data_IF_149327074754
#
_entry.id   IF_149327074754
#
_cell.length_a   1.000
_cell.length_b   1.000
_cell.length_c   1.000
_cell.angle_alpha   90.00
_cell.angle_beta   90.00
_cell.angle_gamma   90.00
#
_symmetry.space_group_name_H-M   'P 1'
#
loop_
_entity.id
_entity.type
_entity.pdbx_description
1 polymer ?
#
# COMPACT_ATOMS: atom_id res chain seq x y z
N UNK A 1 19.37 -1.78 45.44
CA UNK A 1 19.55 -1.29 44.14
C UNK A 1 18.96 -1.37 43.11
N UNK A 2 18.13 -1.74 42.25
CA UNK A 2 17.49 -2.58 41.22
C UNK A 2 18.50 -1.29 39.84
N UNK A 3 19.10 -2.31 38.97
CA UNK A 3 19.79 -2.05 37.91
C UNK A 3 17.91 -1.54 36.71
N UNK A 4 18.60 -0.54 36.05
CA UNK A 4 17.51 -0.35 34.90
C UNK A 4 17.86 -1.16 33.37
N UNK A 5 16.95 -1.48 32.91
CA UNK A 5 17.10 -2.37 31.85
C UNK A 5 17.43 -1.08 30.70
N UNK A 6 18.63 -2.10 30.14
CA UNK A 6 19.90 -1.32 29.18
C UNK A 6 18.96 -1.31 27.62
N UNK A 7 18.20 -0.30 26.90
CA UNK A 7 18.01 -0.65 26.14
C UNK A 7 18.67 -0.61 24.81
N UNK A 8 18.11 -1.46 23.94
CA UNK A 8 19.49 -1.60 22.94
C UNK A 8 19.82 -0.75 21.80
N UNK A 9 21.10 -1.16 21.95
CA UNK A 9 22.06 -0.20 21.13
C UNK A 9 21.99 -0.06 19.26
N UNK A 10 21.73 1.09 18.75
CA UNK A 10 21.10 1.47 17.20
C UNK A 10 21.97 0.70 17.06
N UNK A 11 22.05 -0.48 15.98
CA UNK A 11 23.05 -0.79 14.54
C UNK A 11 22.48 0.56 13.31
N UNK A 12 23.60 0.42 12.68
CA UNK A 12 24.18 1.23 11.83
C UNK A 12 23.01 1.67 11.04
N UNK A 13 23.35 3.07 10.30
CA UNK A 13 22.43 4.29 9.87
C UNK A 13 22.51 3.67 8.05
N UNK A 14 22.92 2.70 7.28
CA UNK A 14 22.99 2.02 6.26
C UNK A 14 22.16 1.27 5.73
N UNK A 15 21.33 0.24 6.27
CA UNK A 15 20.43 -0.87 6.37
C UNK A 15 19.13 -0.57 5.79
N UNK A 16 19.03 -0.91 4.30
CA UNK A 16 17.25 -0.45 4.09
C UNK A 16 16.46 -1.49 5.18
N UNK A 17 15.71 -0.55 6.17
CA UNK A 17 14.70 -1.43 7.05
C UNK A 17 13.85 -1.46 6.62
N UNK A 18 13.30 -2.58 6.44
CA UNK A 18 12.13 -3.78 6.17
C UNK A 18 11.06 -3.65 6.98
N UNK A 19 11.74 -3.41 8.34
CA UNK A 19 11.50 -4.07 9.37
C UNK A 19 9.74 -3.55 9.84
N UNK A 20 8.98 -3.86 10.29
CA UNK A 20 7.53 -3.55 10.45
C UNK A 20 7.54 -3.36 12.57
N UNK A 21 7.30 -2.54 12.99
CA UNK A 21 7.58 -2.44 14.68
C UNK A 21 6.22 -2.12 15.11
N UNK A 22 6.02 -3.00 16.15
CA UNK A 22 4.97 -2.65 16.87
C UNK A 22 5.36 -1.28 17.86
N UNK A 23 4.36 -0.06 18.03
CA UNK A 23 5.08 1.09 18.57
C UNK A 23 3.86 1.04 19.71
N UNK A 24 4.48 2.07 20.77
CA UNK A 24 3.18 2.15 21.66
C UNK A 24 1.90 2.31 21.88
N UNK A 25 1.36 1.91 22.70
CA UNK A 25 -0.49 2.01 22.35
C UNK A 25 -0.61 3.77 22.38
N UNK A 26 -1.33 4.26 21.88
CA UNK A 26 -1.82 5.60 21.49
C UNK A 26 -3.22 5.07 21.91
N UNK A 27 -4.09 5.78 23.22
CA UNK A 27 -4.99 5.99 23.67
C UNK A 27 -5.57 4.53 23.24
N UNK A 28 -4.79 3.11 23.37
CA UNK A 28 -5.45 1.99 23.80
C UNK A 28 -5.40 1.35 22.47
N UNK A 29 -4.90 1.76 21.06
CA UNK A 29 -5.27 1.02 19.88
C UNK A 29 -3.44 1.03 19.99
N UNK A 30 -3.16 -0.53 19.35
CA UNK A 30 -2.06 -0.72 18.70
C UNK A 30 -1.60 -0.29 17.60
N UNK A 31 -0.59 0.59 17.39
CA UNK A 31 0.31 0.97 16.31
C UNK A 31 1.34 -0.20 15.83
N UNK A 32 1.04 0.18 14.12
CA UNK A 32 1.98 -0.66 13.50
C UNK A 32 3.25 0.32 12.49
N UNK A 33 4.59 0.33 13.34
CA UNK A 33 5.05 1.38 12.18
C UNK A 33 5.61 0.34 10.79
N UNK A 34 5.72 0.90 9.75
CA UNK A 34 6.14 0.41 8.77
C UNK A 34 7.13 1.64 7.78
N UNK A 35 7.59 0.84 7.26
CA UNK A 35 8.69 1.75 6.25
C UNK A 35 8.13 1.72 4.88
N UNK A 36 8.04 2.78 4.18
CA UNK A 36 7.25 3.02 2.99
C UNK A 36 7.92 4.41 2.71
N UNK A 37 8.74 4.04 1.10
CA UNK A 37 9.81 5.11 0.48
C UNK A 37 8.80 6.23 0.24
N UNK A 38 7.80 5.79 -0.66
CA UNK A 38 6.77 6.70 -1.25
C UNK A 38 5.82 7.54 -0.52
N UNK A 39 6.03 7.10 1.45
CA UNK A 39 5.62 8.25 2.13
C UNK A 39 6.57 8.67 2.95
N UNK A 40 7.85 9.16 2.35
CA UNK A 40 8.79 9.75 3.18
C UNK A 40 9.44 9.00 4.23
N UNK A 41 9.67 7.65 4.43
CA UNK A 41 10.20 6.83 5.40
C UNK A 41 9.01 6.12 6.33
N UNK A 42 9.69 6.03 7.73
CA UNK A 42 8.70 5.53 8.40
C UNK A 42 6.89 6.12 8.85
N UNK A 43 6.31 5.60 8.45
CA UNK A 43 4.82 5.65 8.80
C UNK A 43 4.56 4.94 10.17
N UNK A 44 2.62 5.33 11.02
CA UNK A 44 2.67 4.52 11.68
C UNK A 44 0.93 4.09 11.44
N UNK A 45 0.58 2.71 11.07
CA UNK A 45 -0.70 2.24 10.65
C UNK A 45 -1.61 2.24 11.68
N UNK A 46 -2.92 1.93 12.08
CA UNK A 46 -3.86 2.07 13.18
C UNK A 46 -4.36 0.00 12.67
N UNK A 47 -4.24 -0.23 11.63
CA UNK A 47 -4.17 -1.71 11.35
C UNK A 47 -2.97 -2.40 10.47
N UNK A 48 -3.40 -4.26 10.27
CA UNK A 48 -2.67 -5.01 9.20
C UNK A 48 -3.27 -4.47 8.39
N UNK A 49 -4.68 -4.28 7.61
CA UNK A 49 -5.05 -4.01 6.63
C UNK A 49 -4.54 -2.42 6.28
N UNK A 50 -4.40 -1.43 7.03
CA UNK A 50 -3.59 0.01 6.48
C UNK A 50 -2.22 -0.81 6.19
N UNK A 51 -1.51 -1.30 6.80
CA UNK A 51 -0.27 -1.80 7.32
C UNK A 51 -0.27 -2.52 5.52
N UNK A 52 -1.02 -3.33 4.80
CA UNK A 52 -0.89 -3.67 3.25
C UNK A 52 -0.93 -3.24 1.99
N UNK A 53 -2.31 -2.24 2.47
CA UNK A 53 -2.70 -1.22 1.71
C UNK A 53 -1.31 0.38 1.65
N UNK A 54 -0.67 0.24 2.97
CA UNK A 54 0.51 1.24 2.18
C UNK A 54 1.72 0.42 1.61
N UNK A 55 1.46 -1.05 1.48
CA UNK A 55 2.34 -2.19 0.88
C UNK A 55 2.62 -2.00 -0.57
N UNK A 56 1.14 -2.61 -1.05
CA UNK A 56 0.27 -1.87 -2.36
C UNK A 56 0.44 -0.89 -2.70
N UNK A 57 0.44 0.47 -2.23
CA UNK A 57 0.42 2.04 -2.74
C UNK A 57 1.79 2.13 -2.73
N UNK A 58 3.06 1.13 -2.21
CA UNK A 58 4.66 1.49 -2.40
C UNK A 58 4.99 0.84 -3.82
N UNK A 59 4.24 -0.29 -4.03
CA UNK A 59 4.22 -1.17 -5.55
C UNK A 59 3.62 -0.95 -6.43
N UNK A 60 2.49 -0.12 -6.56
CA UNK A 60 2.41 0.65 -7.53
C UNK A 60 2.76 2.03 -8.15
N UNK A 61 3.30 1.70 -9.36
CA UNK A 61 4.16 2.42 -9.89
C UNK A 61 3.65 3.85 -10.24
N UNK A 62 1.65 3.58 -10.35
CA UNK A 62 1.11 5.10 -10.82
C UNK A 62 1.29 5.95 -9.12
N UNK A 63 1.97 4.98 -8.39
CA UNK A 63 1.45 5.90 -7.43
C UNK A 63 3.00 7.19 -7.41
N UNK A 64 3.18 7.91 -7.33
CA UNK A 64 4.27 8.69 -6.75
C UNK A 64 4.85 8.94 -5.65
N UNK A 65 3.65 9.38 -4.43
CA UNK A 65 4.20 9.68 -3.19
C UNK A 65 2.29 9.70 -2.60
N UNK A 66 2.45 8.99 -1.13
CA UNK A 66 1.35 9.39 -0.24
C UNK A 66 1.57 9.42 0.76
N UNK A 67 0.26 10.08 1.70
CA UNK A 67 0.04 10.33 3.12
C UNK A 67 -1.01 9.63 3.80
N UNK A 68 -0.07 9.39 5.28
CA UNK A 68 -1.17 8.62 6.00
C UNK A 68 -2.23 9.71 7.12
N UNK A 69 -3.43 9.57 6.69
CA UNK A 69 -4.43 10.42 7.67
C UNK A 69 -4.13 12.03 7.24
N UNK A 70 -4.09 11.83 5.85
CA UNK A 70 -3.57 13.16 5.28
C UNK A 70 -4.45 14.83 6.00
N UNK A 71 -5.16 14.80 6.13
CA UNK A 71 -6.38 15.70 6.38
C UNK A 71 -7.94 15.12 7.21
N UNK A 72 -8.39 16.07 7.73
CA UNK A 72 -9.82 15.59 8.35
C UNK A 72 -10.43 16.94 7.03
N UNK A 73 -11.91 16.08 6.84
CA UNK A 73 -12.54 16.72 6.15
C UNK A 73 -14.11 17.02 7.00
N UNK A 74 -14.51 18.53 7.22
CA UNK A 74 -14.99 18.92 8.08
C UNK A 74 -16.51 19.05 7.40
N UNK A 75 -17.73 17.77 7.79
CA UNK A 75 -18.56 17.41 7.12
C UNK A 75 -19.43 18.67 7.23
N UNK A 76 -19.39 19.49 7.88
CA UNK A 76 -20.36 20.83 8.11
C UNK A 76 -19.33 22.05 7.43
N UNK A 77 -18.99 22.26 7.18
CA UNK A 77 -17.89 23.70 6.68
C UNK A 77 -17.56 22.99 5.25
N UNK A 78 -17.81 21.93 4.97
CA UNK A 78 -17.48 21.34 3.64
C UNK A 78 -16.18 21.65 3.40
N UNK A 79 -15.39 21.14 3.70
CA UNK A 79 -13.76 21.74 3.60
C UNK A 79 -12.91 20.81 3.97
N UNK A 80 -11.86 20.54 3.60
CA UNK A 80 -10.79 20.29 4.18
C UNK A 80 -9.64 20.80 5.21
N UNK A 81 -9.74 19.88 5.90
CA UNK A 81 -8.32 20.45 7.39
C UNK A 81 -7.06 19.74 7.17
N UNK A 82 -6.27 20.81 6.26
CA UNK A 82 -4.92 19.86 6.99
C UNK A 82 -3.88 20.16 7.81
N UNK A 83 -4.03 21.11 9.03
CA UNK A 83 -3.55 21.08 10.07
C UNK A 83 -4.43 21.38 11.20
N UNK A 84 -3.80 20.91 12.43
CA UNK A 84 -4.39 20.83 13.78
C UNK A 84 -5.13 22.27 13.97
N UNK A 85 -4.37 23.40 13.67
CA UNK A 85 -4.87 24.57 14.11
C UNK A 85 -6.48 25.23 13.43
N UNK A 86 -5.90 24.56 12.10
CA UNK A 86 -7.79 24.40 11.08
C UNK A 86 -8.43 23.44 11.47
N UNK A 87 -8.13 22.26 11.87
CA UNK A 87 -8.82 21.40 12.95
C UNK A 87 -9.82 22.18 14.33
N UNK A 88 -8.46 22.70 14.76
CA UNK A 88 -9.28 23.45 15.97
C UNK A 88 -10.03 24.35 16.22
N UNK A 89 -10.16 25.14 15.37
CA UNK A 89 -10.73 26.68 14.73
C UNK A 89 -12.45 26.45 14.11
N UNK A 90 -12.11 24.85 13.51
CA UNK A 90 -13.19 24.63 12.86
C UNK A 90 -14.16 23.89 13.90
N UNK A 91 -13.91 23.84 14.96
CA UNK A 91 -14.11 23.25 16.60
C UNK A 91 -14.92 23.84 17.04
N UNK A 92 -14.15 25.18 17.11
CA UNK A 92 -14.53 26.44 17.73
C UNK A 92 -15.74 26.93 17.40
N UNK A 93 -15.65 27.31 15.98
CA UNK A 93 -16.79 27.29 15.10
C UNK A 93 -18.38 27.08 15.02
N UNK A 94 -17.98 25.61 15.75
CA UNK A 94 -19.25 24.68 15.77
C UNK A 94 -20.10 24.66 17.04
N UNK A 95 -19.39 25.34 18.06
CA UNK A 95 -20.10 25.68 19.56
C UNK A 95 -21.19 24.92 19.66
N UNK A 96 -21.10 23.34 19.88
CA UNK A 96 -22.19 22.65 20.45
C UNK A 96 -22.68 21.85 19.40
N UNK A 97 -23.05 21.95 18.28
CA UNK A 97 -23.48 20.99 16.90
C UNK A 97 -22.86 19.48 16.86
N UNK A 98 -24.11 19.11 17.94
CA UNK A 98 -24.55 17.38 17.82
C UNK A 98 -24.44 16.59 16.40
N UNK A 99 -23.50 15.65 16.48
CA UNK A 99 -23.82 15.05 14.99
C UNK A 99 -22.33 14.31 14.82
N UNK A 100 -21.76 13.66 13.80
CA UNK A 100 -20.67 13.26 13.05
C UNK A 100 -20.53 14.68 12.31
N UNK A 101 -18.91 14.90 12.78
CA UNK A 101 -18.89 16.17 12.03
C UNK A 101 -17.24 16.26 11.71
N UNK A 102 -16.69 15.12 11.52
CA UNK A 102 -15.22 14.72 11.11
C UNK A 102 -15.24 13.76 10.29
N UNK A 103 -14.27 13.53 9.19
CA UNK A 103 -14.55 12.00 8.39
C UNK A 103 -12.16 12.45 8.24
N UNK A 104 -11.68 11.32 8.30
CA UNK A 104 -10.36 11.36 8.05
C UNK A 104 -10.29 10.42 7.12
N UNK A 105 -10.01 10.34 5.72
CA UNK A 105 -9.87 9.19 4.98
C UNK A 105 -8.22 8.50 5.61
N UNK A 106 -7.88 7.08 5.68
CA UNK A 106 -7.03 6.69 5.92
C UNK A 106 -5.40 6.83 5.26
N UNK A 107 -5.57 6.95 4.13
CA UNK A 107 -4.75 7.57 2.95
C UNK A 107 -5.00 8.46 1.45
N UNK A 108 -4.39 9.76 1.68
CA UNK A 108 -4.35 10.32 0.23
C UNK A 108 -2.65 9.83 -0.59
N UNK A 109 -2.66 9.99 -1.87
CA UNK A 109 -2.00 9.49 -2.98
C UNK A 109 -1.67 10.67 -3.83
N UNK A 110 -0.35 11.10 -4.43
CA UNK A 110 -0.39 11.68 -5.38
C UNK A 110 -0.15 10.43 -6.38
N UNK A 111 -0.59 11.02 -7.86
CA UNK A 111 -0.59 9.80 -9.10
C UNK A 111 0.48 10.49 -9.78
N UNK A 112 1.48 9.52 -10.53
CA UNK A 112 2.61 10.14 -11.70
C UNK A 112 2.08 11.26 -12.53
N UNK A 113 0.54 11.37 -13.22
CA UNK A 113 -0.02 12.76 -13.51
C UNK A 113 -0.57 13.31 -13.12
N UNK A 114 0.28 13.42 -12.11
CA UNK A 114 -0.30 14.98 -10.52
C UNK A 114 -1.57 14.80 -10.00
N UNK A 115 -2.56 13.85 -10.25
CA UNK A 115 -3.87 13.58 -9.65
C UNK A 115 -3.69 12.99 -8.10
N UNK A 116 -5.05 13.57 -7.73
CA UNK A 116 -4.94 13.00 -6.07
C UNK A 116 -5.92 11.69 -6.17
N UNK A 117 -5.84 11.23 -5.01
CA UNK A 117 -6.73 9.99 -4.47
C UNK A 117 -6.75 10.09 -3.24
N UNK A 118 -8.01 9.82 -2.59
CA UNK A 118 -8.01 8.96 -1.24
C UNK A 118 -8.62 7.74 -1.18
N UNK A 119 -8.20 7.11 0.08
CA UNK A 119 -8.60 5.59 0.44
C UNK A 119 -8.85 5.38 1.66
N UNK A 120 -10.16 5.03 1.62
CA UNK A 120 -10.73 4.41 3.20
C UNK A 120 -10.05 2.79 2.99
N UNK A 121 -9.77 2.44 3.84
CA UNK A 121 -9.44 0.88 4.57
C UNK A 121 -10.40 0.33 5.14
N UNK A 122 -11.13 -0.35 4.68
CA UNK A 122 -11.72 -1.74 5.51
C UNK A 122 -11.60 -3.42 5.31
N UNK A 123 -11.39 -4.29 6.33
CA UNK A 123 -11.34 -5.24 6.11
C UNK A 123 -12.60 -5.95 5.64
N UNK A 124 -12.81 -7.16 4.81
CA UNK A 124 -13.49 -7.48 4.56
C UNK A 124 -14.99 -8.32 5.50
N UNK A 125 -15.72 -8.40 5.60
CA UNK A 125 -16.62 -8.82 6.82
C UNK A 125 -17.01 -7.77 7.53
N UNK A 126 -16.30 -6.16 7.46
CA UNK A 126 -16.73 -5.41 7.87
C UNK A 126 -17.88 -4.42 7.20
N UNK A 127 -19.06 -4.78 8.25
CA UNK A 127 -20.70 -4.24 7.62
C UNK A 127 -20.83 -2.86 7.78
N UNK A 128 -20.33 -1.75 8.54
CA UNK A 128 -20.44 -0.87 9.02
C UNK A 128 -22.19 -0.17 9.40
N UNK A 129 -22.46 0.52 9.91
CA UNK A 129 -23.71 0.78 10.02
C UNK A 129 -24.06 2.19 9.13
N UNK A 130 -25.81 2.18 8.72
CA UNK A 130 -25.80 3.47 7.88
C UNK A 130 -25.62 5.01 8.13
N UNK A 131 -25.45 4.89 9.32
CA UNK A 131 -24.97 6.28 9.69
C UNK A 131 -23.22 6.18 9.26
N UNK A 132 -22.45 5.17 9.21
CA UNK A 132 -21.16 5.29 9.00
C UNK A 132 -21.03 5.88 7.97
N UNK A 133 -22.15 4.44 6.85
CA UNK A 133 -22.04 4.86 5.64
C UNK A 133 -22.55 6.15 4.89
N UNK A 134 -23.30 6.31 5.55
CA UNK A 134 -23.68 8.11 4.89
C UNK A 134 -22.93 9.41 5.29
N UNK A 135 -21.74 8.91 6.33
CA UNK A 135 -20.70 9.84 6.75
C UNK A 135 -19.78 9.78 5.92
N UNK A 136 -19.64 8.36 5.28
CA UNK A 136 -18.50 8.15 4.05
C UNK A 136 -19.16 8.98 2.83
N UNK A 137 -20.04 8.60 2.18
CA UNK A 137 -20.60 9.37 1.00
C UNK A 137 -20.53 10.72 1.30
N UNK A 138 -21.05 11.23 2.31
CA UNK A 138 -21.21 12.86 2.78
C UNK A 138 -19.58 12.98 2.30
N UNK A 139 -18.40 12.58 2.70
CA UNK A 139 -16.83 12.98 2.87
C UNK A 139 -16.79 13.08 1.74
N UNK A 140 -17.01 11.79 0.76
CA UNK A 140 -16.56 11.24 -0.54
C UNK A 140 -17.48 12.90 -2.01
N UNK A 141 -18.39 13.43 -1.16
CA UNK A 141 -18.64 14.39 -1.90
C UNK A 141 -18.10 15.93 -2.13
N UNK A 142 -17.93 15.64 -0.52
CA UNK A 142 -16.82 17.02 -0.30
C UNK A 142 -15.42 16.69 -1.10
N UNK A 143 -14.59 15.26 -0.59
CA UNK A 143 -13.53 15.74 -1.23
C UNK A 143 -13.33 15.69 -2.91
N UNK A 144 -14.18 15.27 -3.39
CA UNK A 144 -14.53 15.28 -4.68
C UNK A 144 -14.34 16.56 -5.64
N UNK A 145 -15.13 17.36 -4.69
CA UNK A 145 -15.18 18.90 -4.95
C UNK A 145 -13.64 19.60 -4.76
N UNK A 146 -12.94 18.76 -4.22
CA UNK A 146 -11.04 19.20 -3.54
C UNK A 146 -10.46 18.80 -4.59
N UNK A 147 -10.96 18.02 -5.40
CA UNK A 147 -9.94 16.72 -6.23
C UNK A 147 -9.08 15.78 -5.91
N UNK A 148 -10.17 15.00 -4.94
CA UNK A 148 -9.67 13.83 -3.89
C UNK A 148 -10.60 13.25 -4.07
N UNK A 149 -11.26 12.05 -5.01
CA UNK A 149 -11.80 11.07 -5.28
C UNK A 149 -11.65 10.21 -4.22
N UNK A 150 -12.27 9.65 -3.41
CA UNK A 150 -12.56 8.77 -2.40
C UNK A 150 -12.91 7.49 -3.00
N UNK A 151 -12.07 6.15 -2.55
CA UNK A 151 -12.23 4.65 -2.95
C UNK A 151 -12.58 4.08 -1.64
N UNK A 152 -13.37 3.28 -1.41
CA UNK A 152 -12.95 2.04 -0.69
C UNK A 152 -12.12 1.15 -0.55
N UNK A 153 -11.23 0.83 0.05
CA UNK A 153 -10.48 -0.53 -0.34
C UNK A 153 -10.88 -1.37 0.51
N UNK A 154 -11.16 -2.83 0.03
CA UNK A 154 -11.85 -4.17 1.46
C UNK A 154 -10.58 -5.30 1.00
N UNK A 155 -9.66 -5.08 2.39
CA UNK A 155 -8.85 -5.73 1.91
C UNK A 155 -9.22 -7.52 2.55
N UNK A 156 -8.99 -8.36 1.62
CA UNK A 156 -9.40 -9.97 1.92
C UNK A 156 -9.22 -9.88 3.24
N UNK A 157 -10.24 -10.89 4.22
CA UNK A 157 -10.05 -11.47 5.45
C UNK A 157 -9.25 -13.01 5.30
N UNK A 158 -9.11 -13.87 3.98
CA UNK A 158 -7.80 -14.39 3.90
C UNK A 158 -6.78 -14.33 3.55
N UNK A 159 -5.56 -14.59 4.68
CA UNK A 159 -4.20 -14.30 4.52
C UNK A 159 -3.68 -14.78 3.61
N UNK A 160 -4.05 -15.93 2.79
CA UNK A 160 -3.82 -16.14 1.94
C UNK A 160 -4.19 -16.20 0.33
N UNK A 161 -5.10 -14.84 0.64
CA UNK A 161 -5.43 -14.35 -0.84
C UNK A 161 -4.22 -13.85 -1.70
N UNK A 162 -3.84 -13.84 -2.85
CA UNK A 162 -2.67 -13.56 -3.92
C UNK A 162 -2.20 -12.32 -3.90
N UNK A 163 -3.32 -11.35 -3.77
CA UNK A 163 -2.92 -9.56 -3.49
C UNK A 163 -2.28 -9.66 -2.10
N UNK A 164 -3.05 -10.52 -1.58
CA UNK A 164 -2.26 -10.31 -0.14
C UNK A 164 -0.78 -10.68 0.46
N UNK A 165 -0.53 -12.33 -0.50
CA UNK A 165 0.86 -12.62 -0.34
C UNK A 165 1.56 -12.28 -0.99
N UNK A 166 1.07 -11.72 -2.11
CA UNK A 166 1.75 -11.08 -3.30
C UNK A 166 2.60 -9.87 -3.04
N UNK A 167 1.68 -8.54 -2.59
CA UNK A 167 2.49 -8.02 -1.85
C UNK A 167 3.24 -7.64 -1.00
N UNK A 168 3.19 -9.08 -0.27
CA UNK A 168 4.59 -8.54 0.76
C UNK A 168 5.50 -9.61 0.41
N UNK A 169 5.27 -10.48 -1.01
CA UNK A 169 6.49 -10.90 -1.76
C UNK A 169 7.30 -9.68 -2.46
N UNK A 170 6.73 -8.34 -3.21
CA UNK A 170 7.17 -7.68 -4.41
C UNK A 170 7.33 -6.37 -3.42
N UNK A 171 6.88 -6.03 -2.28
CA UNK A 171 7.57 -4.69 -2.06
C UNK A 171 8.98 -4.54 -1.47
N UNK A 172 9.49 -6.06 -0.59
CA UNK A 172 10.89 -6.25 -0.84
C UNK A 172 11.53 -6.17 -1.81
N UNK A 173 11.30 -7.00 -2.56
CA UNK A 173 11.44 -7.61 -4.31
C UNK A 173 12.03 -5.64 -5.02
N UNK A 174 10.94 -4.79 -5.38
CA UNK A 174 11.53 -3.87 -5.60
C UNK A 174 12.38 -2.87 -5.43
N UNK A 175 12.57 -2.84 -3.76
CA UNK A 175 13.60 -2.30 -2.59
C UNK A 175 14.85 -2.32 -3.41
N UNK A 176 14.84 -4.01 -3.67
CA UNK A 176 16.15 -4.70 -4.00
C UNK A 176 16.61 -5.01 -5.63
N UNK A 177 15.38 -4.81 -6.37
CA UNK A 177 15.58 -5.26 -7.50
C UNK A 177 17.03 -4.95 -8.76
N UNK A 178 17.54 -3.96 -8.30
CA UNK A 178 18.78 -3.63 -9.00
C UNK A 178 19.68 -4.04 -8.05
N UNK A 179 19.92 -5.14 -7.20
CA UNK A 179 20.99 -5.20 -6.26
C UNK A 179 21.46 -6.72 -6.95
N UNK A 180 19.76 -7.34 -7.82
CA UNK A 180 20.24 -8.89 -8.23
C UNK A 180 19.65 -9.27 -9.58
N UNK A 181 19.04 -8.37 -10.20
CA UNK A 181 18.80 -7.91 -11.72
C UNK A 181 20.59 -7.15 -12.32
N UNK A 182 20.59 -8.10 -13.82
CA UNK A 182 21.55 -7.90 -14.74
C UNK A 182 20.93 -7.76 -15.75
N UNK A 183 21.66 -7.10 -16.99
CA UNK A 183 20.85 -6.86 -17.73
C UNK A 183 21.44 -8.50 -19.22
N UNK A 184 22.12 -9.19 -18.87
CA UNK A 184 22.01 -10.55 -18.92
C UNK A 184 21.14 -11.44 -18.75
N UNK A 185 20.50 -11.34 -17.59
CA UNK A 185 19.65 -12.31 -16.84
C UNK A 185 18.26 -11.48 -17.62
N UNK A 186 17.92 -10.15 -17.56
CA UNK A 186 16.51 -9.56 -18.64
C UNK A 186 16.57 -10.31 -19.61
N UNK A 187 17.83 -10.25 -20.55
CA UNK A 187 17.50 -10.13 -21.76
C UNK A 187 17.27 -11.93 -22.21
N UNK A 188 17.93 -12.60 -21.17
CA UNK A 188 17.85 -14.45 -21.28
C UNK A 188 16.78 -14.65 -20.75
N UNK A 189 15.82 -14.33 -20.13
CA UNK A 189 14.45 -14.36 -19.83
C UNK A 189 13.41 -13.76 -20.60
N UNK A 190 13.34 -12.47 -21.24
CA UNK A 190 12.65 -11.82 -22.15
C UNK A 190 12.48 -12.83 -23.36
N UNK A 191 14.09 -12.38 -24.07
CA UNK A 191 13.78 -14.29 -24.96
C UNK A 191 13.33 -15.53 -24.95
N UNK A 192 13.38 -16.03 -23.62
CA UNK A 192 12.56 -17.28 -23.38
C UNK A 192 11.40 -16.92 -23.75
N UNK A 193 10.71 -16.12 -22.65
CA UNK A 193 9.14 -15.66 -23.36
C UNK A 193 8.70 -15.09 -25.05
N UNK A 194 9.80 -14.96 -25.80
CA UNK A 194 9.21 -14.43 -27.04
C UNK A 194 8.28 -16.11 -27.46
N UNK A 195 8.83 -17.16 -27.45
CA UNK A 195 8.16 -18.69 -27.69
C UNK A 195 6.41 -18.64 -27.17
N UNK A 196 6.15 -17.58 -26.15
CA UNK A 196 4.96 -17.28 -25.38
C UNK A 196 4.56 -17.49 -24.10
N UNK A 197 3.98 -17.54 -23.05
CA UNK A 197 3.98 -17.69 -21.63
C UNK A 197 4.31 -18.89 -21.53
N UNK A 198 4.95 -19.12 -19.79
CA UNK A 198 5.47 -20.26 -19.77
C UNK A 198 5.25 -20.22 -17.69
N UNK A 199 5.64 -21.36 -17.14
CA UNK A 199 5.17 -21.71 -15.98
C UNK A 199 6.73 -21.19 -15.27
N UNK A 200 6.44 -20.73 -14.10
CA UNK A 200 7.78 -20.21 -13.23
C UNK A 200 8.51 -21.11 -12.92
N UNK A 201 7.96 -22.52 -12.94
CA UNK A 201 9.21 -23.61 -12.77
C UNK A 201 9.95 -24.19 -14.10
N UNK A 202 9.11 -24.01 -14.99
CA UNK A 202 10.16 -24.09 -16.45
C UNK A 202 10.81 -23.16 -16.92
N UNK A 203 10.35 -21.82 -16.43
CA UNK A 203 11.45 -20.85 -17.09
C UNK A 203 12.47 -20.75 -16.02
N UNK A 204 12.78 -20.88 -15.07
CA UNK A 204 13.66 -21.09 -13.56
C UNK A 204 14.24 -22.17 -14.12
N UNK A 205 13.69 -23.25 -14.29
CA UNK A 205 14.72 -24.58 -14.62
C UNK A 205 15.40 -24.47 -16.01
N UNK A 206 14.99 -24.09 -16.62
CA UNK A 206 15.59 -23.89 -18.34
C UNK A 206 16.53 -22.61 -18.28
N UNK A 207 16.16 -21.62 -17.46
CA UNK A 207 17.34 -20.74 -17.01
C UNK A 207 18.06 -21.17 -16.51
N UNK A 208 18.21 -21.95 -15.70
CA UNK A 208 18.95 -21.93 -14.62
C UNK A 208 18.97 -20.69 -13.69
N UNK A 209 17.50 -20.24 -13.25
CA UNK A 209 17.61 -18.92 -12.23
C UNK A 209 16.93 -19.63 -11.31
N UNK A 210 17.16 -18.69 -9.86
CA UNK A 210 16.18 -19.02 -8.82
C UNK A 210 14.92 -17.88 -8.66
N UNK A 211 14.52 -19.39 -8.21
CA UNK A 211 13.02 -18.80 -7.69
C UNK A 211 12.83 -17.42 -7.22
N UNK A 212 13.63 -17.27 -6.47
CA UNK A 212 13.94 -15.73 -5.90
C UNK A 212 14.01 -14.95 -6.66
N UNK A 213 14.18 -14.78 -7.80
CA UNK A 213 14.16 -13.38 -8.75
C UNK A 213 13.07 -12.99 -9.09
N UNK A 214 11.86 -13.66 -9.17
CA UNK A 214 10.70 -13.68 -9.99
C UNK A 214 9.94 -12.78 -9.34
N UNK A 215 9.92 -12.18 -8.34
CA UNK A 215 9.58 -11.33 -7.65
C UNK A 215 10.24 -10.06 -8.37
N UNK A 216 11.25 -9.93 -8.20
CA UNK A 216 12.26 -9.06 -8.95
C UNK A 216 11.85 -8.52 -10.59
N UNK A 217 11.67 -9.54 -10.80
CA UNK A 217 11.83 -9.47 -12.69
C UNK A 217 10.37 -8.99 -12.96
N UNK A 218 8.81 -9.40 -12.04
CA UNK A 218 7.81 -8.92 -11.99
C UNK A 218 8.10 -7.43 -11.47
N UNK A 219 8.63 -7.19 -10.36
CA UNK A 219 8.58 -5.52 -9.85
C UNK A 219 9.07 -4.27 -10.88
N UNK A 220 10.14 -5.58 -12.10
CA UNK A 220 10.67 -3.85 -13.03
C UNK A 220 10.54 -4.21 -14.11
N UNK A 221 8.69 -5.07 -14.55
CA UNK A 221 8.21 -4.99 -15.49
C UNK A 221 9.07 -5.59 -16.82
N UNK A 222 9.84 -7.17 -16.29
CA UNK A 222 10.75 -7.82 -17.39
C UNK A 222 9.43 -9.16 -17.50
N UNK A 223 8.95 -9.67 -16.39
CA UNK A 223 7.49 -10.49 -16.67
C UNK A 223 6.56 -9.94 -16.05
N UNK A 224 5.22 -10.45 -16.48
CA UNK A 224 4.11 -10.20 -16.01
C UNK A 224 3.19 -11.49 -15.72
N UNK A 225 2.11 -11.12 -14.99
CA UNK A 225 1.11 -12.19 -14.93
C UNK A 225 -0.38 -11.73 -13.78
N UNK A 226 -1.17 -12.60 -14.00
CA UNK A 226 -2.11 -12.22 -13.26
C UNK A 226 -1.92 -12.32 -11.72
N UNK A 227 -1.17 -11.20 -10.89
CA UNK A 227 -1.12 -11.57 -9.80
C UNK A 227 -2.17 -11.38 -8.81
N UNK A 228 -3.25 -10.56 -9.05
CA UNK A 228 -4.45 -10.44 -7.93
C UNK A 228 -4.82 -12.10 -7.93
N UNK A 229 -5.04 -13.04 -8.71
CA UNK A 229 -5.95 -14.27 -8.69
C UNK A 229 -4.70 -15.62 -8.45
N UNK A 230 -3.31 -15.24 -9.13
CA UNK A 230 -2.41 -16.45 -8.63
C UNK A 230 -1.24 -16.30 -7.59
N UNK A 231 -1.21 -16.66 -7.14
CA UNK A 231 0.26 -16.84 -6.25
C UNK A 231 1.85 -16.68 -7.18
N UNK A 232 2.30 -16.26 -6.52
CA UNK A 232 3.68 -16.36 -7.12
C UNK A 232 4.65 -17.49 -6.76
N UNK A 233 4.08 -18.45 -7.82
CA UNK A 233 4.66 -20.13 -7.64
C UNK A 233 5.08 -21.09 -8.54
N UNK A 234 5.29 -21.99 -8.29
CA UNK A 234 6.03 -23.04 -9.81
C UNK A 234 5.05 -22.71 -10.68
N UNK A 235 3.65 -22.89 -10.35
CA UNK A 235 2.54 -23.21 -11.08
C UNK A 235 1.90 -21.68 -11.76
N UNK A 236 2.75 -20.15 -11.63
CA UNK A 236 2.38 -18.89 -11.61
C UNK A 236 2.52 -19.13 -13.36
N UNK A 237 1.75 -18.85 -14.22
CA UNK A 237 2.07 -18.38 -15.60
C UNK A 237 2.54 -16.97 -16.04
N UNK A 238 3.67 -17.19 -16.73
CA UNK A 238 4.69 -15.70 -16.74
C UNK A 238 4.38 -15.20 -18.10
N UNK A 239 4.19 -14.44 -18.97
CA UNK A 239 4.55 -13.64 -19.64
C UNK A 239 5.86 -12.62 -20.10
N UNK A 240 6.04 -12.27 -21.04
CA UNK A 240 7.19 -10.57 -21.00
C UNK A 240 6.22 -9.36 -21.19
N UNK A 241 6.48 -8.63 -20.26
CA UNK A 241 6.16 -7.36 -20.46
C UNK A 241 6.24 -6.45 -20.58
N UNK A 242 8.15 -6.43 -21.43
CA UNK A 242 8.60 -5.27 -21.87
C UNK A 242 8.36 -3.92 -21.59
N UNK A 243 8.25 -3.68 -19.78
CA UNK A 243 7.96 -2.68 -18.93
C UNK A 243 7.29 -2.31 -18.81
N UNK A 244 6.02 -2.97 -18.97
CA UNK A 244 4.76 -3.22 -18.63
C UNK A 244 4.58 -3.35 -17.00
N UNK A 245 3.63 -2.54 -16.64
CA UNK A 245 4.27 -2.51 -15.33
C UNK A 245 2.35 -2.61 -14.45
N UNK A 246 1.47 -3.20 -15.41
CA UNK A 246 0.08 -3.11 -15.30
C UNK A 246 -0.36 -4.31 -14.53
N UNK A 247 0.06 -4.87 -14.38
CA UNK A 247 0.09 -6.14 -12.99
C UNK A 247 0.39 -6.18 -11.82
N UNK A 248 0.85 -4.90 -11.38
CA UNK A 248 1.46 -4.41 -10.21
C UNK A 248 0.09 -3.19 -9.93
N UNK A 249 -1.07 -3.08 -10.38
CA UNK A 249 -1.92 -2.43 -10.06
C UNK A 249 -3.06 -3.26 -9.16
N UNK A 250 -2.38 -4.28 -8.30
CA UNK A 250 -3.06 -4.45 -6.91
C UNK A 250 -4.10 -4.11 -6.12
N UNK A 251 -4.30 -2.53 -5.63
CA UNK A 251 -5.39 -2.18 -5.10
C UNK A 251 -6.60 -1.98 -5.87
N UNK A 252 -6.09 -1.63 -6.91
CA UNK A 252 -7.59 -1.67 -7.88
C UNK A 252 -8.28 -3.01 -7.60
N UNK A 253 -7.58 -4.16 -7.50
CA UNK A 253 -8.76 -5.23 -7.33
C UNK A 253 -9.17 -5.13 -6.02
N UNK A 254 -8.80 -4.66 -5.21
CA UNK A 254 -9.82 -4.38 -3.68
C UNK A 254 -10.42 -3.31 -3.62
N UNK A 255 -10.59 -2.59 -4.25
CA UNK A 255 -11.44 -1.44 -4.70
C UNK A 255 -13.25 -1.87 -4.58
N UNK A 256 -13.77 -1.30 -3.99
CA UNK A 256 -15.22 -1.55 -3.90
C UNK A 256 -16.56 -0.18 -4.52
#
# INVERSE_FOLDING_TARGET
MRSAPSYGVRSRRSAANAGVRLTARAYGKARIGTYAEKADGHITVESDAERLVAHMLCIDPRVRSFRQQPFTVDLVGERLLFTREELSEARKMRSGRAGEVEYTPDFATVQADGLQRAYEVKLQGFEGDERYWAKVERAREIMEAYCYPLSTVVVPADEWHPAVVNAQLLKPAIARAHEHLTADIIDRVERYCESGPALQRALCADLEIPTGLIPSLLAVGVLQADLAHHHICATLELSAAYGDLSHLYLIEELRS
#
